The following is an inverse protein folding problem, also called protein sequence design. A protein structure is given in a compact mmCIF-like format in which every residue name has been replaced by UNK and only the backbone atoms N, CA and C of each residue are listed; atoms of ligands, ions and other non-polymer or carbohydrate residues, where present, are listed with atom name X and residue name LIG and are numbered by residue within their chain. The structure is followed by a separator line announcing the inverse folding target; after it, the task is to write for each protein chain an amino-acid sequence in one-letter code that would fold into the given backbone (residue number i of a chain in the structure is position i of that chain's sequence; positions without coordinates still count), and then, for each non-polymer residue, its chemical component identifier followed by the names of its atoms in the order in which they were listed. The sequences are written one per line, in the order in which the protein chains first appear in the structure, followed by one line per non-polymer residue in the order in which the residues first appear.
data_IF_991502020676
#
_entry.id   IF_991502020676
#
_cell.length_a   1.000
_cell.length_b   1.000
_cell.length_c   1.000
_cell.angle_alpha   90.00
_cell.angle_beta   90.00
_cell.angle_gamma   90.00
#
_symmetry.space_group_name_H-M   'P 1'
#
loop_
_entity.id
_entity.type
_entity.pdbx_description
1 polymer ?
#
# COMPACT_ATOMS: atom_id res chain seq x y z
N UNK A 1 -24.37 -10.61 12.60
CA UNK A 1 -24.72 -10.01 11.19
C UNK A 1 -23.09 -9.76 10.52
N UNK A 2 -22.89 -10.42 9.84
CA UNK A 2 -21.69 -9.92 9.33
C UNK A 2 -21.54 -8.83 8.40
N UNK A 3 -21.29 -7.68 8.79
CA UNK A 3 -21.62 -6.42 7.76
C UNK A 3 -20.39 -6.49 6.62
N UNK A 4 -20.28 -7.53 4.86
CA UNK A 4 -19.84 -7.05 4.49
C UNK A 4 -19.27 -5.55 3.45
N UNK A 5 -18.29 -5.17 3.48
CA UNK A 5 -17.72 -4.23 3.16
C UNK A 5 -18.66 -3.55 2.09
N UNK A 6 -19.30 -2.69 2.10
CA UNK A 6 -19.91 -1.98 1.06
C UNK A 6 -18.84 -1.08 -0.25
N UNK A 7 -18.61 -1.84 -1.38
CA UNK A 7 -17.81 -1.14 -2.05
C UNK A 7 -18.37 0.00 -2.80
N UNK A 8 -19.55 0.34 -2.14
CA UNK A 8 -19.84 2.00 -3.15
C UNK A 8 -19.17 2.73 -1.95
N UNK A 9 -18.91 2.40 -0.63
CA UNK A 9 -18.41 3.47 0.54
C UNK A 9 -17.23 4.55 0.11
N UNK A 10 -17.60 6.10 0.43
CA UNK A 10 -16.01 6.92 -0.23
C UNK A 10 -15.23 6.06 0.18
N UNK A 11 -14.87 5.38 1.39
CA UNK A 11 -13.59 4.96 2.34
C UNK A 11 -13.00 3.79 1.46
N UNK A 12 -13.67 3.30 0.59
CA UNK A 12 -13.25 2.03 -0.41
C UNK A 12 -12.42 2.58 -1.98
N UNK A 13 -13.46 3.69 -1.85
CA UNK A 13 -13.35 4.28 -3.18
C UNK A 13 -11.80 5.12 -2.91
N UNK A 14 -11.98 5.84 -1.60
CA UNK A 14 -10.53 6.49 -1.27
C UNK A 14 -8.92 5.60 -1.62
N UNK A 15 -9.60 4.20 -0.78
CA UNK A 15 -8.25 3.46 -0.72
C UNK A 15 -7.83 2.60 -2.15
N UNK A 16 -9.19 3.07 -2.87
CA UNK A 16 -8.86 2.26 -4.42
C UNK A 16 -8.23 3.31 -5.19
N UNK A 17 -8.36 4.66 -5.21
CA UNK A 17 -7.57 5.73 -5.72
C UNK A 17 -6.22 6.00 -5.09
N UNK A 18 -6.20 5.98 -3.82
CA UNK A 18 -4.30 6.43 -3.29
C UNK A 18 -3.88 5.18 -4.34
N UNK A 19 -4.19 3.83 -3.84
CA UNK A 19 -3.11 3.23 -5.02
C UNK A 19 -2.99 3.10 -6.33
N UNK A 20 -3.87 4.01 -7.41
CA UNK A 20 -4.01 4.19 -8.62
C UNK A 20 -2.86 5.16 -8.80
N UNK A 21 -2.99 6.28 -7.89
CA UNK A 21 -2.51 7.21 -7.63
C UNK A 21 -0.65 7.16 -7.64
N UNK A 22 -0.18 6.49 -7.00
CA UNK A 22 1.28 5.40 -6.77
C UNK A 22 1.50 4.82 -7.84
N UNK A 23 0.27 4.01 -8.56
CA UNK A 23 1.05 3.48 -9.93
C UNK A 23 0.57 4.34 -11.13
N UNK A 24 0.17 5.41 -11.06
CA UNK A 24 0.42 6.63 -12.05
C UNK A 24 1.66 7.17 -12.12
N UNK A 25 2.35 7.52 -11.29
CA UNK A 25 3.75 8.30 -10.88
C UNK A 25 4.52 7.14 -11.24
N UNK A 26 4.90 5.64 -10.85
CA UNK A 26 5.64 4.48 -11.37
C UNK A 26 5.08 4.35 -12.50
N UNK A 27 3.81 4.51 -13.50
CA UNK A 27 4.29 4.09 -15.42
C UNK A 27 4.82 5.67 -15.47
N UNK A 28 4.43 6.71 -15.64
CA UNK A 28 5.30 7.73 -16.04
C UNK A 28 6.76 7.71 -16.06
N UNK A 29 6.99 7.23 -14.37
CA UNK A 29 8.39 7.60 -14.94
C UNK A 29 8.89 6.34 -15.49
N UNK A 30 8.51 5.20 -15.42
CA UNK A 30 8.96 4.04 -16.60
C UNK A 30 8.71 4.76 -17.66
N UNK A 31 7.44 5.36 -18.47
CA UNK A 31 7.33 5.89 -19.93
C UNK A 31 8.30 6.67 -20.12
N UNK A 32 8.46 7.50 -19.30
CA UNK A 32 9.75 8.49 -19.44
C UNK A 32 11.57 8.13 -19.68
N UNK A 33 11.56 7.13 -18.73
CA UNK A 33 12.69 6.38 -19.00
C UNK A 33 12.68 5.82 -20.16
N UNK A 34 11.84 5.18 -20.67
CA UNK A 34 11.84 4.79 -21.92
C UNK A 34 11.70 5.23 -23.14
N UNK A 35 10.72 6.17 -23.03
CA UNK A 35 11.49 7.31 -24.11
C UNK A 35 13.07 7.77 -24.43
N UNK A 36 12.87 8.21 -23.48
CA UNK A 36 14.29 8.84 -23.48
C UNK A 36 15.85 7.87 -23.75
N UNK A 37 15.63 6.96 -23.22
CA UNK A 37 16.56 5.66 -23.97
C UNK A 37 16.69 5.08 -25.21
N UNK A 38 14.73 5.26 -25.55
CA UNK A 38 14.61 5.01 -27.39
C UNK A 38 15.52 6.37 -28.14
N UNK A 39 15.09 7.28 -27.47
CA UNK A 39 15.16 8.88 -27.74
C UNK A 39 17.30 8.42 -28.57
N UNK A 40 17.58 8.39 -27.37
CA UNK A 40 18.98 8.10 -27.27
C UNK A 40 19.80 7.52 -28.16
N UNK A 41 19.21 6.03 -28.42
CA UNK A 41 19.50 5.00 -28.98
C UNK A 41 19.16 5.50 -30.68
N UNK A 42 18.23 5.84 -31.25
CA UNK A 42 17.56 6.47 -32.47
C UNK A 42 18.82 7.71 -32.78
N UNK A 43 19.43 8.68 -31.98
CA UNK A 43 19.52 9.37 -32.20
C UNK A 43 21.37 9.80 -32.68
N UNK A 44 21.86 8.35 -31.83
CA UNK A 44 23.63 8.76 -31.54
C UNK A 44 24.14 7.13 -31.93
N UNK A 45 23.09 6.36 -32.85
CA UNK A 45 23.28 5.02 -33.37
C UNK A 45 24.67 4.81 -33.82
N UNK A 46 24.92 5.93 -34.81
CA UNK A 46 26.26 6.18 -35.81
C UNK A 46 27.11 6.88 -34.90
N UNK A 47 26.86 7.60 -34.44
CA UNK A 47 28.15 8.48 -33.95
C UNK A 47 29.28 8.42 -32.47
N UNK A 48 28.63 7.34 -31.30
CA UNK A 48 29.11 7.02 -30.36
C UNK A 48 28.07 5.55 -29.66
N UNK A 49 29.10 4.73 -29.84
CA UNK A 49 28.94 3.30 -28.82
C UNK A 49 28.67 3.29 -27.74
N UNK A 50 29.30 4.00 -27.19
CA UNK A 50 29.26 4.10 -25.48
C UNK A 50 27.82 4.74 -25.13
N UNK A 51 27.25 5.72 -25.75
CA UNK A 51 25.68 6.39 -25.40
C UNK A 51 24.63 5.06 -25.84
N UNK A 52 25.07 5.01 -27.07
CA UNK A 52 23.64 3.51 -27.22
C UNK A 52 24.17 2.60 -26.45
N UNK A 53 25.36 1.73 -25.97
CA UNK A 53 25.38 0.99 -25.14
C UNK A 53 24.60 1.68 -23.18
N UNK A 54 24.83 2.81 -23.15
CA UNK A 54 24.46 3.94 -21.76
C UNK A 54 22.40 3.55 -21.85
N UNK A 55 22.35 3.96 -23.08
CA UNK A 55 20.74 4.01 -23.67
C UNK A 55 20.12 2.63 -23.67
N UNK A 56 21.07 1.14 -23.86
CA UNK A 56 20.49 -0.10 -23.70
C UNK A 56 20.37 -0.34 -22.17
N UNK A 57 21.20 -0.14 -21.33
CA UNK A 57 21.55 0.17 -20.29
C UNK A 57 20.10 0.46 -19.22
N UNK A 58 19.79 1.44 -19.61
CA UNK A 58 18.31 2.00 -19.36
C UNK A 58 17.24 1.49 -19.39
N UNK A 59 17.07 0.98 -20.76
CA UNK A 59 15.85 0.15 -20.91
C UNK A 59 15.78 -0.99 -20.35
N UNK A 60 17.17 -1.65 -20.51
CA UNK A 60 17.13 -3.05 -19.54
C UNK A 60 16.86 -2.78 -17.81
N UNK A 61 17.04 -1.86 -17.36
CA UNK A 61 16.77 -1.30 -16.30
C UNK A 61 15.31 -0.88 -15.91
N UNK A 62 14.98 -0.44 -17.33
CA UNK A 62 13.14 0.08 -16.88
C UNK A 62 12.57 -1.54 -17.53
N UNK A 63 12.77 -2.04 -18.03
CA UNK A 63 12.14 -3.39 -18.05
C UNK A 63 12.57 -4.49 -16.31
N UNK A 64 13.26 -4.59 -16.09
CA UNK A 64 13.39 -5.09 -14.80
C UNK A 64 13.07 -4.33 -13.55
N UNK A 65 12.73 -3.17 -14.05
CA UNK A 65 12.16 -2.21 -12.70
C UNK A 65 10.37 -3.24 -12.83
N UNK A 66 9.93 -2.91 -13.91
CA UNK A 66 8.53 -2.54 -14.40
C UNK A 66 8.15 -4.36 -13.85
N UNK A 67 9.64 -5.23 -14.18
CA UNK A 67 8.66 -6.64 -13.66
C UNK A 67 8.81 -6.95 -11.99
N UNK A 68 9.80 -6.16 -11.55
CA UNK A 68 9.56 -6.16 -9.99
C UNK A 68 8.11 -5.49 -9.12
N UNK A 69 8.05 -4.44 -10.03
CA UNK A 69 7.11 -3.48 -9.96
C UNK A 69 5.51 -4.27 -9.88
N UNK A 70 5.42 -5.14 -11.19
CA UNK A 70 4.04 -5.70 -12.01
C UNK A 70 4.10 -6.94 -10.91
N UNK A 71 5.42 -7.59 -10.33
CA UNK A 71 5.47 -9.12 -9.79
C UNK A 71 5.07 -8.65 -7.67
N UNK A 72 5.26 -7.09 -7.55
CA UNK A 72 4.81 -7.37 -5.78
C UNK A 72 4.15 -6.61 -5.70
N UNK A 73 3.61 -5.55 -6.30
CA UNK A 73 2.03 -4.26 -5.68
C UNK A 73 1.18 -5.11 -6.52
N UNK A 74 1.01 -5.90 -7.50
CA UNK A 74 -0.21 -6.22 -7.83
C UNK A 74 -0.97 -7.75 -6.58
N UNK A 75 -0.62 -7.99 -6.11
CA UNK A 75 -0.64 -9.00 -5.15
C UNK A 75 -0.77 -8.36 -3.88
N UNK A 76 -0.52 -7.32 -3.35
CA UNK A 76 -1.20 -6.40 -2.25
C UNK A 76 -2.79 -5.53 -2.41
N UNK A 77 -2.64 -5.26 -3.74
CA UNK A 77 -4.08 -4.88 -3.87
C UNK A 77 -5.11 -5.61 -4.58
N UNK A 78 -5.00 -7.12 -4.83
CA UNK A 78 -6.03 -7.76 -5.23
C UNK A 78 -6.17 -8.90 -3.76
N UNK A 79 -5.22 -8.89 -2.66
CA UNK A 79 -5.40 -9.66 -1.60
C UNK A 79 -5.42 -9.00 -0.68
N UNK A 80 -5.50 -7.86 -0.18
CA UNK A 80 -6.44 -7.09 0.89
C UNK A 80 -7.65 -6.55 0.26
N UNK A 81 -7.71 -6.73 -0.47
CA UNK A 81 -9.57 -6.55 -1.45
C UNK A 81 -10.03 -7.93 -1.15
N UNK A 82 -9.49 -8.73 -1.56
CA UNK A 82 -9.84 -10.45 -1.31
C UNK A 82 -9.93 -10.47 -0.12
N UNK A 83 -9.14 -9.91 0.98
CA UNK A 83 -9.33 -10.36 2.59
C UNK A 83 -10.30 -9.61 3.07
N UNK A 84 -10.63 -7.96 3.08
CA UNK A 84 -11.31 -7.64 3.08
C UNK A 84 -13.02 -7.94 2.83
N UNK A 85 -12.87 -8.25 1.68
CA UNK A 85 -14.58 -8.77 0.91
C UNK A 85 -14.79 -10.55 1.33
N UNK A 86 -13.66 -11.59 1.30
CA UNK A 86 -13.42 -12.61 1.65
C UNK A 86 -13.50 -13.52 2.82
N UNK A 87 -12.01 -12.58 3.61
CA UNK A 87 -11.76 -13.45 4.82
C UNK A 87 -11.62 -12.36 5.70
N UNK A 88 -12.33 -11.22 6.22
CA UNK A 88 -12.69 -10.49 7.41
C UNK A 88 -11.75 -10.58 8.32
N UNK A 89 -12.04 -11.86 8.96
CA UNK A 89 -11.52 -12.63 10.28
C UNK A 89 -10.11 -12.54 9.88
N UNK A 90 -9.49 -12.15 8.79
CA UNK A 90 -7.64 -12.85 8.63
C UNK A 90 -7.25 -11.95 9.43
N UNK A 91 -7.89 -10.34 9.23
CA UNK A 91 -7.21 -9.49 9.56
C UNK A 91 -7.41 -9.55 11.16
N UNK A 92 -5.97 -8.88 11.87
CA UNK A 92 -5.93 -8.99 13.70
C UNK A 92 -5.57 -7.43 13.73
N UNK A 93 -4.77 -7.00 13.22
CA UNK A 93 -4.15 -5.52 13.80
C UNK A 93 -4.25 -4.23 12.60
N UNK A 94 -4.69 -3.38 12.63
CA UNK A 94 -4.64 -2.38 12.01
C UNK A 94 -4.55 -0.95 12.85
N UNK A 95 -3.16 -0.16 12.02
CA UNK A 95 -2.58 0.66 12.72
C UNK A 95 -1.82 1.96 11.18
N UNK A 96 -2.27 3.03 11.83
CA UNK A 96 -2.23 4.04 10.70
C UNK A 96 -0.61 4.57 11.30
N UNK A 97 0.07 4.93 10.91
CA UNK A 97 1.26 5.76 11.46
C UNK A 97 1.53 7.03 10.30
N UNK A 98 1.47 8.19 10.52
CA UNK A 98 1.72 9.36 10.11
C UNK A 98 2.76 10.28 10.02
N UNK A 99 3.69 10.20 8.80
CA UNK A 99 5.06 10.38 8.63
C UNK A 99 4.97 12.02 8.81
N UNK A 100 5.53 13.04 9.55
CA UNK A 100 5.13 14.67 9.36
C UNK A 100 6.71 14.68 9.11
N UNK A 101 6.99 15.12 7.50
CA UNK A 101 8.09 15.72 7.29
C UNK A 101 7.37 16.81 6.94
N UNK A 102 8.51 17.80 7.73
CA UNK A 102 8.39 19.44 7.71
C UNK A 102 9.98 19.80 7.16
N UNK A 103 10.04 19.66 5.70
CA UNK A 103 11.49 20.11 5.17
C UNK A 103 11.24 21.13 5.59
N UNK A 104 11.52 22.34 5.97
CA UNK A 104 11.66 23.49 6.15
C UNK A 104 10.70 24.68 6.12
N UNK A 105 9.49 23.76 7.35
CA UNK A 105 8.91 24.60 8.14
C UNK A 105 7.56 24.62 7.44
N UNK A 106 7.65 24.51 6.00
CA UNK A 106 6.07 24.35 5.24
C UNK A 106 5.39 23.28 5.42
N UNK A 107 4.05 23.17 5.54
CA UNK A 107 3.47 21.91 5.51
C UNK A 107 3.17 21.44 3.84
N UNK A 108 3.66 20.56 3.88
CA UNK A 108 3.76 19.69 2.63
C UNK A 108 2.72 18.64 2.74
N UNK A 109 1.45 18.13 2.16
CA UNK A 109 0.45 17.68 2.15
C UNK A 109 0.63 16.20 3.03
N UNK A 110 0.14 15.95 3.97
CA UNK A 110 0.34 14.83 4.91
C UNK A 110 0.30 13.90 4.29
N UNK A 111 1.15 12.78 4.33
CA UNK A 111 0.72 11.55 3.80
C UNK A 111 1.21 10.33 5.35
N UNK A 112 0.13 9.54 5.49
CA UNK A 112 0.13 8.38 6.30
C UNK A 112 -0.19 7.32 5.65
N UNK A 113 0.65 6.39 6.37
CA UNK A 113 0.53 4.42 6.20
C UNK A 113 -0.08 3.94 6.84
N UNK A 114 -1.16 3.34 6.31
CA UNK A 114 -2.11 2.06 7.09
C UNK A 114 -1.76 0.53 6.47
N UNK A 115 -1.25 0.44 8.12
CA UNK A 115 -0.98 -0.86 7.79
C UNK A 115 -1.67 -2.18 8.69
N UNK A 116 -2.16 -3.20 8.03
CA UNK A 116 -3.01 -4.24 7.90
C UNK A 116 -1.86 -5.43 8.79
N UNK A 117 -2.03 -5.97 9.69
CA UNK A 117 -1.30 -7.35 10.15
C UNK A 117 -2.52 -8.29 10.15
N UNK A 118 -1.80 -9.47 9.02
CA UNK A 118 -2.46 -10.75 9.61
C UNK A 118 -2.48 -11.77 10.41
N UNK A 119 -3.74 -12.83 10.61
CA UNK A 119 -2.56 -13.87 11.74
C UNK A 119 -2.05 -14.58 10.99
N UNK A 120 -1.93 -14.72 9.92
CA UNK A 120 -0.50 -15.92 8.89
C UNK A 120 0.70 -15.11 9.18
N UNK A 121 0.88 -14.00 9.66
CA UNK A 121 2.36 -13.13 10.38
C UNK A 121 2.43 -12.31 8.76
N UNK A 122 1.55 -12.73 7.75
CA UNK A 122 1.66 -11.44 6.76
C UNK A 122 1.25 -9.52 6.77
N UNK A 123 2.02 -8.95 6.34
CA UNK A 123 1.55 -7.69 6.27
C UNK A 123 1.28 -7.03 5.13
N UNK A 124 0.48 -6.25 4.87
CA UNK A 124 -0.06 -5.16 3.95
C UNK A 124 -0.07 -3.85 4.75
N UNK A 125 0.85 -2.84 3.37
CA UNK A 125 0.88 -1.73 4.06
C UNK A 125 0.07 -0.50 2.88
N UNK A 126 -0.66 0.07 3.04
CA UNK A 126 -1.38 1.36 1.71
C UNK A 126 -0.95 2.64 2.07
N UNK A 127 -0.40 3.29 1.58
CA UNK A 127 -0.18 5.17 1.87
C UNK A 127 -1.31 5.80 1.12
N UNK A 128 -1.80 6.51 2.34
CA UNK A 128 -2.97 7.18 2.01
C UNK A 128 -2.88 8.77 2.45
N UNK A 129 -3.43 10.25 1.98
CA UNK A 129 -3.63 10.67 2.78
C UNK A 129 -4.29 11.27 3.74
N UNK A 130 -3.71 12.09 4.76
CA UNK A 130 -4.17 12.33 6.04
C UNK A 130 -5.52 12.33 6.49
N UNK A 131 -6.28 12.91 5.40
CA UNK A 131 -7.67 13.15 5.47
C UNK A 131 -8.44 11.84 4.60
N UNK A 132 -7.76 11.60 4.04
CA UNK A 132 -8.96 10.10 3.89
C UNK A 132 -8.16 8.94 4.74
N UNK A 133 -7.15 8.46 5.60
CA UNK A 133 -6.61 7.75 6.56
C UNK A 133 -7.67 8.00 7.69
N UNK A 134 -8.04 8.71 8.40
CA UNK A 134 -9.71 8.80 9.50
C UNK A 134 -10.13 8.28 9.01
N UNK A 135 -10.61 8.82 7.78
CA UNK A 135 -11.93 8.12 7.03
C UNK A 135 -12.17 6.66 7.00
N UNK A 136 -10.88 6.23 6.69
CA UNK A 136 -10.65 4.79 6.16
C UNK A 136 -10.77 4.30 7.61
N UNK A 137 -9.74 4.52 8.76
CA UNK A 137 -9.66 3.77 10.16
C UNK A 137 -11.19 3.58 10.50
N UNK A 138 -11.75 4.38 10.23
CA UNK A 138 -13.03 5.08 11.27
C UNK A 138 -13.94 3.90 10.55
N UNK A 139 -14.13 3.76 9.27
CA UNK A 139 -15.26 2.53 8.25
C UNK A 139 -14.85 1.02 8.11
N UNK A 140 -13.38 1.00 8.72
CA UNK A 140 -12.14 -0.58 9.41
C UNK A 140 -12.81 -0.68 10.48
N UNK A 141 -13.15 0.22 11.66
CA UNK A 141 -14.04 -0.22 12.73
C UNK A 141 -14.93 -0.99 12.79
N UNK A 142 -15.63 -0.14 12.29
CA UNK A 142 -17.06 -1.13 11.66
C UNK A 142 -17.11 -2.32 10.84
N UNK A 143 -16.15 -2.36 10.01
CA UNK A 143 -16.39 -3.62 9.14
C UNK A 143 -15.85 -4.76 9.97
N UNK A 144 -14.87 -4.18 10.73
CA UNK A 144 -13.41 -5.24 11.07
C UNK A 144 -14.17 -5.18 13.19
N UNK A 145 -14.97 -5.66 13.67
CA UNK A 145 -15.27 -5.20 14.92
C UNK A 145 -13.84 -6.24 16.22
N UNK A 146 -13.28 -7.55 14.94
CA UNK A 146 -12.83 -8.35 15.89
C UNK A 146 -11.08 -7.61 15.66
N UNK A 147 -10.90 -6.87 14.97
CA UNK A 147 -9.51 -6.41 14.57
C UNK A 147 -9.55 -5.36 15.62
N UNK A 148 -8.10 -5.27 16.26
CA UNK A 148 -6.90 -4.44 17.09
C UNK A 148 -6.87 -3.22 16.27
N UNK A 149 -7.21 -2.16 16.80
CA UNK A 149 -6.54 -0.57 16.71
C UNK A 149 -6.12 0.20 17.04
N UNK A 150 -4.82 0.96 16.18
CA UNK A 150 -3.84 1.46 16.86
C UNK A 150 -2.12 0.67 17.03
N UNK A 151 -1.71 1.58 17.38
CA UNK A 151 0.04 1.05 17.73
C UNK A 151 0.16 1.45 18.84
N UNK A 152 0.63 0.07 19.90
CA UNK A 152 1.23 0.16 21.26
C UNK A 152 2.36 -0.66 20.87
N UNK A 153 3.55 -0.45 21.42
CA UNK A 153 4.55 -1.38 22.10
C UNK A 153 3.96 -3.16 22.76
N UNK A 154 3.36 -3.25 23.58
CA UNK A 154 2.83 -3.96 23.98
C UNK A 154 2.10 -4.94 22.80
N UNK A 155 1.47 -4.52 22.00
CA UNK A 155 0.60 -5.41 21.12
C UNK A 155 1.41 -5.63 19.96
N UNK A 156 2.93 -5.20 19.45
CA UNK A 156 3.62 -5.35 18.88
C UNK A 156 4.50 -6.28 18.94
N UNK A 157 4.43 -6.71 20.63
CA UNK A 157 4.93 -8.10 21.37
C UNK A 157 4.47 -8.90 21.39
N UNK A 158 2.66 -8.57 21.83
CA UNK A 158 1.79 -10.10 21.66
C UNK A 158 1.41 -9.97 20.60
N UNK A 159 1.62 -9.39 18.92
CA UNK A 159 1.43 -10.07 17.45
C UNK A 159 2.70 -11.00 17.24
N UNK A 160 4.20 -10.48 17.67
CA UNK A 160 5.32 -11.30 18.00
C UNK A 160 4.83 -12.72 18.34
N UNK A 161 4.47 -12.76 19.76
CA UNK A 161 4.42 -13.63 20.64
C UNK A 161 3.30 -14.60 20.32
N UNK A 162 2.01 -13.98 19.65
CA UNK A 162 0.72 -15.07 18.94
C UNK A 162 -0.21 -13.92 18.23
N UNK A 163 -0.16 -14.18 17.03
CA UNK A 163 -1.18 -13.33 16.33
C UNK A 163 -2.67 -13.16 16.79
N UNK A 164 -2.80 -14.17 17.00
CA UNK A 164 -4.43 -14.63 17.66
C UNK A 164 -4.80 -13.47 19.52
N UNK A 165 -3.59 -13.37 19.78
CA UNK A 165 -3.99 -12.68 21.33
C UNK A 165 -4.64 -11.21 20.63
N UNK A 166 -4.12 -10.70 19.69
CA UNK A 166 -5.34 -9.47 18.90
C UNK A 166 -6.27 -9.54 18.94
N UNK A 167 -6.86 -10.58 18.37
CA UNK A 167 -8.22 -10.69 18.05
C UNK A 167 -9.07 -10.08 19.34
N UNK A 168 -10.19 -8.95 19.38
CA UNK A 168 -10.57 -8.67 20.44
C UNK A 168 -11.78 -9.53 20.52
N UNK A 169 -11.97 -10.23 21.27
CA UNK A 169 -13.09 -11.07 22.32
C UNK A 169 -14.65 -10.28 21.66
N UNK A 170 -15.50 -10.97 21.29
CA UNK A 170 -16.47 -10.06 20.70
C UNK A 170 -17.52 -9.79 22.02
N UNK A 171 -17.95 -8.57 22.11
CA UNK A 171 -18.66 -8.23 23.48
C UNK A 171 -19.69 -8.92 23.73
N UNK A 172 -19.78 -10.54 23.36
CA UNK A 172 -21.77 -11.07 24.15
C UNK A 172 -21.31 -12.46 24.19
N UNK A 173 -20.02 -13.20 24.83
CA UNK A 173 -19.90 -14.26 25.55
C UNK A 173 -19.84 -14.62 26.50
N UNK A 174 -20.65 -13.55 27.60
CA UNK A 174 -20.47 -13.84 28.54
C UNK A 174 -21.17 -13.28 29.66
N UNK A 175 -22.45 -13.56 29.10
CA UNK A 175 -24.11 -13.42 30.60
C UNK A 175 -24.90 -14.86 30.20
#
# INVERSE_FOLDING_TARGET
MKQRPDLRHPAIRALHLAVLQEWRWQMVALFLLLGAGAALVCVFFRQNAILTAIGLLCLLAAIRSMRHLAGNHRVENTRLFQLLCRRPGEIVWIYSVVTQRMPFGLEFTRHGILYFRLLDGDQISISLPESQLRLVTHYLRRCLPHATFGYSRDREQWYLASPHLLLREEPGAGK
#
